data_IF_815173566058
#
_entry.id   IF_815173566058
#
_cell.length_a   1.000
_cell.length_b   1.000
_cell.length_c   1.000
_cell.angle_alpha   90.00
_cell.angle_beta   90.00
_cell.angle_gamma   90.00
#
_symmetry.space_group_name_H-M   'P 1'
#
loop_
_entity.id
_entity.type
_entity.pdbx_description
1 polymer ?
#
# COMPACT_ATOMS: atom_id res chain seq x y z
N UNK A 1 33.36 9.27 -8.04
CA UNK A 1 33.07 9.44 -5.85
C UNK A 1 32.71 7.96 -5.65
N UNK A 2 32.91 7.37 -4.50
CA UNK A 2 32.30 6.25 -4.05
C UNK A 2 31.29 6.64 -3.36
N UNK A 3 29.93 6.44 -3.45
CA UNK A 3 28.70 6.93 -2.59
C UNK A 3 28.95 6.15 -1.09
N UNK A 4 28.84 6.57 -0.15
CA UNK A 4 28.76 6.60 1.46
C UNK A 4 27.65 5.42 1.62
N UNK A 5 28.09 4.16 2.24
CA UNK A 5 27.07 2.94 2.30
C UNK A 5 26.25 3.46 2.85
N UNK A 6 24.73 3.11 2.97
CA UNK A 6 23.70 3.55 4.07
C UNK A 6 23.79 3.01 5.04
N UNK A 7 23.52 3.76 6.38
CA UNK A 7 23.40 2.77 7.84
C UNK A 7 22.43 1.86 7.69
N UNK A 8 22.72 0.46 8.35
CA UNK A 8 21.41 -0.37 8.38
C UNK A 8 21.44 -0.99 9.79
N UNK A 9 21.65 -0.53 10.81
CA UNK A 9 21.75 -0.82 11.76
C UNK A 9 20.65 -0.89 12.79
N UNK A 10 20.10 -2.21 13.13
CA UNK A 10 18.61 -2.64 13.59
C UNK A 10 18.85 -2.11 15.09
N UNK A 11 19.65 -1.51 15.83
CA UNK A 11 19.94 -1.18 16.91
C UNK A 11 19.60 0.44 17.16
N UNK A 12 20.09 1.34 15.99
CA UNK A 12 19.49 2.84 15.74
C UNK A 12 18.08 2.90 15.17
N UNK A 13 17.98 1.90 14.56
CA UNK A 13 16.11 1.81 13.70
C UNK A 13 15.52 1.92 15.17
N UNK A 14 15.54 1.20 15.95
CA UNK A 14 14.55 1.14 16.78
C UNK A 14 14.49 1.98 17.46
N UNK A 15 15.75 2.52 18.02
CA UNK A 15 16.02 3.53 19.26
C UNK A 15 15.01 4.63 18.12
N UNK A 16 15.53 5.28 17.31
CA UNK A 16 14.40 6.27 16.16
C UNK A 16 12.95 5.77 16.43
N UNK A 17 12.74 4.87 16.32
CA UNK A 17 11.10 4.19 16.40
C UNK A 17 10.61 4.11 17.75
N UNK A 18 11.21 4.06 18.85
CA UNK A 18 10.92 4.15 20.27
C UNK A 18 10.96 6.10 20.51
N UNK A 19 11.11 6.88 19.63
CA UNK A 19 11.31 7.88 20.10
C UNK A 19 9.80 8.15 19.50
N UNK A 20 8.86 9.01 21.01
CA UNK A 20 7.98 9.66 20.70
C UNK A 20 8.15 10.97 20.85
N UNK A 21 8.86 11.79 20.33
CA UNK A 21 9.13 12.89 20.25
C UNK A 21 8.46 13.81 19.14
N UNK A 22 7.69 14.83 18.99
CA UNK A 22 6.72 15.44 18.37
C UNK A 22 8.13 16.04 17.22
N UNK A 23 7.82 15.79 15.87
CA UNK A 23 8.54 16.15 15.28
C UNK A 23 7.48 17.32 13.96
N UNK A 24 7.96 18.00 13.75
CA UNK A 24 6.23 18.86 12.82
C UNK A 24 6.92 18.85 11.41
N UNK A 25 7.76 18.01 10.92
CA UNK A 25 8.62 17.56 9.92
C UNK A 25 8.70 16.12 9.55
N UNK A 26 8.35 15.10 8.90
CA UNK A 26 9.23 14.02 8.72
C UNK A 26 8.42 13.31 7.82
N UNK A 27 8.49 11.81 7.00
CA UNK A 27 7.49 10.58 6.65
C UNK A 27 6.35 10.11 7.27
N UNK A 28 6.94 10.51 8.55
CA UNK A 28 5.72 9.23 9.65
C UNK A 28 6.15 8.47 9.82
N UNK A 29 6.90 7.40 9.78
CA UNK A 29 7.54 6.80 9.51
C UNK A 29 7.48 5.56 11.13
N UNK A 30 7.51 6.43 12.25
CA UNK A 30 6.60 5.64 13.77
C UNK A 30 4.88 5.07 13.53
N UNK A 31 4.27 6.40 12.91
CA UNK A 31 2.98 5.93 13.13
C UNK A 31 2.55 5.22 12.06
N UNK A 32 3.19 5.00 10.41
CA UNK A 32 3.46 3.98 9.47
C UNK A 32 3.72 2.45 10.23
N UNK A 33 4.74 2.19 11.00
CA UNK A 33 5.14 0.99 11.95
C UNK A 33 3.85 0.84 12.83
N UNK A 34 3.10 1.97 13.31
CA UNK A 34 2.19 1.49 14.38
C UNK A 34 0.93 1.19 13.77
N UNK A 35 0.79 1.41 12.87
CA UNK A 35 -0.37 1.00 11.92
C UNK A 35 -0.24 -0.08 11.13
N UNK A 36 0.74 -0.60 10.77
CA UNK A 36 1.65 -1.85 10.29
C UNK A 36 1.30 -2.93 11.69
N UNK A 37 1.46 -2.42 12.89
CA UNK A 37 1.51 -3.65 13.80
C UNK A 37 0.41 -3.67 14.28
N UNK A 38 -0.81 -2.64 14.21
CA UNK A 38 -2.27 -2.43 14.90
C UNK A 38 -3.72 -2.71 14.01
N UNK A 39 -3.32 -3.20 12.56
CA UNK A 39 -4.21 -2.79 11.34
C UNK A 39 -3.75 -3.73 10.41
N UNK A 40 -2.87 -3.15 9.63
CA UNK A 40 -1.76 -3.62 8.10
C UNK A 40 -1.18 -5.33 8.29
N UNK A 41 -0.69 -5.16 8.62
CA UNK A 41 0.24 -6.00 8.94
C UNK A 41 1.22 -5.89 7.52
N UNK A 42 1.37 -5.23 6.56
CA UNK A 42 2.60 -4.93 5.43
C UNK A 42 3.72 -5.60 5.50
N UNK A 43 4.63 -6.60 6.48
CA UNK A 43 5.44 -6.96 6.81
C UNK A 43 6.08 -7.68 5.01
N UNK A 44 7.13 -7.16 5.07
CA UNK A 44 8.25 -7.72 3.65
C UNK A 44 9.03 -9.15 3.94
N UNK A 45 8.93 -9.72 3.59
CA UNK A 45 9.82 -10.75 4.24
C UNK A 45 10.66 -11.49 2.65
N UNK A 46 11.65 -11.97 3.36
CA UNK A 46 12.73 -12.78 2.05
C UNK A 46 13.24 -14.01 2.57
N UNK A 47 12.73 -15.05 2.99
CA UNK A 47 12.94 -16.49 3.92
C UNK A 47 13.40 -17.38 2.96
N UNK A 48 12.78 -17.17 1.67
CA UNK A 48 13.17 -18.01 0.55
C UNK A 48 14.13 -17.99 0.11
N UNK A 49 14.92 -19.00 -0.66
CA UNK A 49 16.63 -19.39 -0.74
C UNK A 49 16.87 -18.49 -2.33
N UNK A 50 15.67 -18.57 -2.70
CA UNK A 50 15.83 -17.73 -3.96
C UNK A 50 15.90 -16.41 -4.30
N UNK A 51 15.16 -15.80 -3.01
CA UNK A 51 14.91 -14.07 -2.56
C UNK A 51 16.71 -13.90 -2.47
N UNK A 52 16.57 -12.52 -3.77
CA UNK A 52 18.02 -11.94 -3.83
C UNK A 52 18.49 -11.22 -2.21
N UNK A 53 18.09 -10.94 -1.47
CA UNK A 53 18.15 -10.51 0.12
C UNK A 53 18.41 -11.24 1.07
N UNK A 54 18.32 -9.98 2.50
CA UNK A 54 18.70 -11.55 3.32
C UNK A 54 17.92 -12.23 4.06
N UNK A 55 18.17 -13.47 4.43
CA UNK A 55 17.65 -14.50 4.78
C UNK A 55 17.06 -13.86 6.35
N UNK A 56 17.43 -12.98 6.99
CA UNK A 56 17.25 -12.13 8.27
C UNK A 56 15.88 -11.58 8.18
N UNK A 57 15.50 -11.40 7.02
CA UNK A 57 14.30 -10.50 6.67
C UNK A 57 13.34 -11.74 6.58
N UNK A 58 12.47 -12.26 8.27
CA UNK A 58 11.79 -12.83 8.64
C UNK A 58 10.44 -12.34 9.16
N UNK A 59 9.64 -12.71 8.94
CA UNK A 59 8.03 -12.31 9.37
C UNK A 59 8.42 -11.93 11.23
N UNK A 60 9.20 -13.03 11.49
CA UNK A 60 9.22 -12.96 13.13
C UNK A 60 10.20 -11.62 13.27
N UNK A 61 11.57 -11.17 12.76
CA UNK A 61 12.07 -9.75 12.62
C UNK A 61 11.19 -8.93 12.49
N UNK A 62 10.45 -8.72 11.85
CA UNK A 62 9.37 -7.55 11.38
C UNK A 62 8.44 -7.73 12.72
N UNK A 63 7.39 -8.56 13.57
CA UNK A 63 7.11 -8.68 14.47
C UNK A 63 7.25 -8.08 15.92
N UNK A 64 8.85 -8.59 15.65
CA UNK A 64 9.65 -7.87 16.90
C UNK A 64 9.81 -6.45 17.23
N UNK A 65 9.74 -5.87 16.11
CA UNK A 65 9.45 -4.57 16.49
C UNK A 65 8.39 -3.91 17.25
N UNK A 66 7.07 -4.49 16.53
CA UNK A 66 6.12 -4.42 17.41
C UNK A 66 5.80 -4.40 18.80
N UNK A 67 6.35 -5.48 19.39
CA UNK A 67 6.68 -5.55 20.37
C UNK A 67 8.07 -5.31 21.23
N UNK A 68 8.72 -4.89 20.37
CA UNK A 68 9.90 -3.92 20.90
C UNK A 68 9.53 -2.38 20.77
N UNK A 69 9.02 -1.90 20.04
CA UNK A 69 8.57 -0.19 19.92
C UNK A 69 7.34 -0.13 20.77
N UNK A 70 6.19 -0.96 20.20
CA UNK A 70 4.78 -0.61 20.99
C UNK A 70 4.27 -1.39 21.82
N UNK A 71 5.20 -2.27 22.42
CA UNK A 71 4.11 -3.50 23.28
C UNK A 71 3.31 -4.26 22.93
N UNK A 72 3.03 -4.56 21.42
CA UNK A 72 2.43 -5.30 20.59
C UNK A 72 2.62 -6.72 20.58
N UNK A 73 2.04 -7.51 20.90
CA UNK A 73 2.59 -9.13 20.73
C UNK A 73 1.96 -9.10 19.29
N UNK A 74 2.90 -10.52 18.79
CA UNK A 74 2.31 -11.31 17.54
C UNK A 74 1.39 -11.51 17.63
N UNK A 75 0.08 -12.10 18.73
CA UNK A 75 -0.66 -12.17 18.74
C UNK A 75 -1.75 -11.27 18.19
N UNK A 76 -1.79 -10.30 19.42
CA UNK A 76 -2.34 -8.96 18.82
C UNK A 76 -2.43 -8.52 17.39
N UNK A 77 -1.32 -8.24 16.38
CA UNK A 77 -1.03 -8.01 15.62
C UNK A 77 -1.52 -8.56 14.38
N UNK A 78 -1.81 -10.42 14.51
CA UNK A 78 -2.33 -11.14 14.18
C UNK A 78 -3.96 -11.08 14.00
N UNK A 79 -4.62 -11.04 15.18
CA UNK A 79 -5.70 -10.10 15.60
C UNK A 79 -6.66 -9.37 14.94
N UNK A 80 -5.51 -8.13 14.75
CA UNK A 80 -6.24 -7.04 14.33
C UNK A 80 -5.64 -6.81 12.63
N UNK A 81 -5.02 -7.48 12.16
CA UNK A 81 -4.54 -8.15 10.91
C UNK A 81 -6.00 -8.55 10.43
N UNK A 82 -6.56 -9.62 10.80
CA UNK A 82 -7.80 -10.69 10.38
C UNK A 82 -8.98 -9.54 10.80
N UNK A 83 -9.12 -8.64 12.02
CA UNK A 83 -10.20 -7.92 11.96
C UNK A 83 -10.33 -6.88 10.65
N UNK A 84 -8.88 -6.30 10.20
CA UNK A 84 -8.83 -5.33 9.66
C UNK A 84 -9.34 -5.82 8.04
N UNK A 85 -9.24 -7.21 7.92
CA UNK A 85 -9.65 -7.79 6.52
C UNK A 85 -10.65 -7.75 6.84
N UNK A 86 -11.58 -8.54 7.91
CA UNK A 86 -13.06 -8.99 7.88
C UNK A 86 -13.78 -7.98 7.84
N UNK A 87 -13.59 -6.31 8.20
CA UNK A 87 -13.92 -5.39 8.44
C UNK A 87 -14.46 -4.54 6.86
N UNK A 88 -12.81 -4.70 5.94
CA UNK A 88 -13.06 -4.27 4.87
C UNK A 88 -13.28 -4.94 3.83
N UNK A 89 -13.44 -5.81 4.12
CA UNK A 89 -13.37 -7.26 2.90
C UNK A 89 -12.37 -7.63 2.11
N UNK A 90 -10.96 -7.23 2.92
CA UNK A 90 -9.89 -7.95 2.14
C UNK A 90 -9.57 -7.71 0.62
N UNK A 91 -9.25 -9.08 -0.27
CA UNK A 91 -9.82 -8.65 -1.80
C UNK A 91 -11.06 -8.59 -2.58
N UNK A 92 -12.22 -8.49 -1.82
CA UNK A 92 -13.40 -8.51 -2.03
C UNK A 92 -14.37 -7.21 -1.24
N UNK A 93 -13.66 -6.34 -1.14
CA UNK A 93 -14.63 -5.04 -0.26
C UNK A 93 -15.24 -4.63 -0.39
N UNK A 94 -16.40 -4.35 -0.08
CA UNK A 94 -18.06 -4.11 0.21
C UNK A 94 -18.61 -2.71 -0.45
N UNK A 95 -17.54 -1.91 -1.46
CA UNK A 95 -17.43 -0.78 -1.58
C UNK A 95 -18.30 -0.52 -2.87
N UNK A 96 -18.71 0.40 -3.40
CA UNK A 96 -18.94 1.01 -5.11
C UNK A 96 -18.31 2.24 -5.43
N UNK A 97 -18.08 2.16 -6.91
CA UNK A 97 -17.46 3.14 -7.39
C UNK A 97 -16.17 3.03 -7.61
N UNK A 98 -15.48 2.25 -6.99
CA UNK A 98 -14.00 1.74 -7.30
C UNK A 98 -12.88 1.55 -8.57
N UNK A 99 -11.74 2.39 -8.67
CA UNK A 99 -11.05 1.59 -9.56
C UNK A 99 -9.87 1.09 -9.18
N UNK A 100 -9.39 -0.03 -9.13
CA UNK A 100 -8.51 -0.43 -8.50
C UNK A 100 -7.41 -0.68 -9.51
N UNK A 101 -6.43 0.83 -9.15
CA UNK A 101 -5.46 1.00 -10.18
C UNK A 101 -4.18 0.35 -10.00
N UNK A 102 -3.25 -0.62 -10.96
CA UNK A 102 -2.10 -1.09 -10.24
C UNK A 102 -1.01 -1.40 -11.13
N UNK A 103 0.04 -0.79 -11.03
CA UNK A 103 0.90 -1.13 -12.28
C UNK A 103 1.74 -2.48 -12.20
N UNK A 104 1.93 -3.24 -12.82
CA UNK A 104 2.58 -4.71 -13.59
C UNK A 104 3.88 -4.80 -12.79
N UNK A 105 4.48 -3.91 -12.59
CA UNK A 105 6.08 -3.83 -11.92
C UNK A 105 5.80 -3.18 -10.25
N UNK A 106 4.89 -2.85 -10.09
CA UNK A 106 5.08 -2.37 -8.97
C UNK A 106 4.67 -3.66 -8.06
N UNK A 107 5.37 -4.08 -6.94
CA UNK A 107 5.37 -4.82 -5.79
C UNK A 107 4.19 -5.00 -5.31
N UNK A 108 3.39 -4.08 -4.67
CA UNK A 108 2.31 -3.72 -4.19
C UNK A 108 0.95 -4.46 -5.20
N UNK A 109 1.29 -4.51 -6.40
CA UNK A 109 -0.06 -4.91 -7.23
C UNK A 109 -0.54 -6.18 -6.79
N UNK A 110 0.76 -7.32 -6.03
CA UNK A 110 0.33 -8.66 -5.73
C UNK A 110 -0.70 -8.67 -4.29
N UNK A 111 -0.89 -7.43 -3.55
CA UNK A 111 -1.66 -7.08 -2.64
C UNK A 111 -2.85 -6.53 -2.73
N UNK A 112 -3.37 -6.12 -4.32
CA UNK A 112 -4.49 -5.57 -4.78
C UNK A 112 -5.35 -6.54 -5.20
N UNK A 113 -6.15 -5.46 -5.67
CA UNK A 113 -7.69 -6.07 -6.15
C UNK A 113 -7.33 -6.05 -7.93
N UNK A 114 -6.88 -7.17 -8.29
CA UNK A 114 -6.37 -7.22 -9.97
C UNK A 114 -7.29 -7.61 -10.90
N UNK A 115 -8.97 -8.07 -10.59
CA UNK A 115 -9.79 -8.07 -11.34
C UNK A 115 -11.01 -7.37 -10.90
N UNK A 116 -12.21 -7.42 -12.10
CA UNK A 116 -13.08 -6.86 -11.46
C UNK A 116 -14.30 -7.35 -10.86
N UNK A 117 -14.55 -6.73 -9.55
CA UNK A 117 -15.21 -7.56 -8.81
C UNK A 117 -17.05 -7.26 -8.61
N UNK A 118 -17.15 -6.25 -9.50
CA UNK A 118 -18.53 -6.46 -10.28
C UNK A 118 -18.51 -4.87 -11.28
N UNK A 119 -19.86 -4.56 -11.56
CA UNK A 119 -20.32 -3.50 -13.38
C UNK A 119 -19.32 -1.85 -12.38
N UNK A 120 -19.40 -1.46 -11.26
CA UNK A 120 -18.76 -0.58 -10.67
C UNK A 120 -17.40 -0.47 -9.57
N UNK A 121 -16.76 -1.79 -9.72
CA UNK A 121 -16.04 -1.95 -8.65
C UNK A 121 -14.70 -2.59 -9.77
N UNK A 122 -14.13 -1.89 -10.86
CA UNK A 122 -13.07 -2.17 -11.59
C UNK A 122 -11.59 -2.22 -11.40
N UNK A 123 -10.69 -3.12 -11.97
CA UNK A 123 -9.61 -2.93 -11.66
C UNK A 123 -8.79 -2.62 -13.51
N UNK A 124 -7.62 -2.20 -12.73
CA UNK A 124 -6.95 -1.54 -13.92
C UNK A 124 -5.61 -2.15 -13.94
N UNK A 125 -5.48 -2.84 -14.48
CA UNK A 125 -3.52 -3.37 -14.32
C UNK A 125 -3.28 -2.61 -15.73
N UNK A 126 -2.27 -1.99 -15.14
CA UNK A 126 -1.16 -1.26 -16.34
C UNK A 126 0.11 -1.55 -16.43
N UNK A 127 0.52 -2.36 -17.77
CA UNK A 127 1.35 -3.29 -18.25
C UNK A 127 2.61 -1.86 -18.45
N UNK A 128 4.19 -2.09 -17.49
CA UNK A 128 4.88 -1.67 -17.73
C UNK A 128 5.31 -0.60 -16.95
N UNK A 129 4.37 -0.23 -16.10
CA UNK A 129 4.48 0.76 -15.22
C UNK A 129 4.53 0.22 -13.94
N UNK A 130 5.17 1.39 -12.89
CA UNK A 130 5.52 1.08 -11.29
C UNK A 130 4.57 2.21 -10.41
N UNK A 131 4.66 2.06 -8.94
CA UNK A 131 3.99 2.18 -8.30
C UNK A 131 3.20 3.77 -8.18
N UNK A 132 1.63 3.78 -8.18
CA UNK A 132 0.90 5.23 -8.41
C UNK A 132 1.42 6.12 -10.13
N UNK A 133 2.00 5.54 -10.95
CA UNK A 133 2.19 5.98 -11.65
C UNK A 133 1.16 6.93 -12.86
N UNK A 134 0.41 6.11 -12.36
CA UNK A 134 -0.91 6.79 -12.99
C UNK A 134 -1.73 8.28 -12.73
N UNK A 135 -1.09 8.51 -10.92
CA UNK A 135 -1.13 9.80 -10.19
C UNK A 135 -0.38 10.57 -10.63
N UNK A 136 0.65 10.46 -11.17
CA UNK A 136 1.32 11.51 -11.84
C UNK A 136 1.30 12.75 -13.24
N UNK A 137 1.64 13.68 -13.55
CA UNK A 137 1.33 14.48 -14.23
C UNK A 137 1.77 13.71 -15.80
N UNK A 138 0.71 13.97 -16.60
CA UNK A 138 1.44 13.63 -18.04
C UNK A 138 2.42 13.62 -18.70
N UNK A 139 3.02 13.16 -19.26
CA UNK A 139 4.60 13.40 -19.95
C UNK A 139 4.43 12.82 -21.60
N UNK A 140 5.43 13.48 -22.51
CA UNK A 140 5.03 12.98 -24.02
C UNK A 140 5.67 11.37 -24.30
N UNK A 141 6.63 10.99 -23.30
CA UNK A 141 7.52 9.96 -23.04
C UNK A 141 6.54 8.76 -22.18
N UNK A 142 5.18 9.23 -21.63
CA UNK A 142 4.24 8.28 -20.73
C UNK A 142 4.19 6.92 -21.86
N UNK A 143 4.22 5.69 -21.59
CA UNK A 143 4.07 4.46 -22.11
C UNK A 143 2.62 4.54 -22.63
N UNK A 144 2.10 3.88 -23.85
CA UNK A 144 0.94 3.81 -24.13
C UNK A 144 -0.45 3.08 -23.30
N UNK A 145 -0.14 2.33 -22.80
CA UNK A 145 -0.78 1.52 -21.51
C UNK A 145 -1.32 2.05 -20.79
N UNK A 146 -0.12 3.46 -20.24
CA UNK A 146 -0.82 4.44 -19.30
C UNK A 146 -1.31 5.53 -19.54
N UNK A 147 -1.39 5.74 -20.92
CA UNK A 147 -2.39 7.22 -21.48
C UNK A 147 -3.54 6.21 -21.51
N UNK A 148 -3.80 4.97 -21.88
CA UNK A 148 -5.20 4.67 -21.99
C UNK A 148 -5.88 4.12 -20.37
N UNK A 149 -5.08 3.86 -19.72
CA UNK A 149 -5.47 3.78 -18.59
C UNK A 149 -5.84 5.55 -17.75
N UNK A 150 -5.20 6.15 -17.72
CA UNK A 150 -5.72 7.34 -17.57
C UNK A 150 -7.12 7.84 -18.05
N UNK A 151 -7.20 7.56 -19.41
CA UNK A 151 -8.45 7.84 -20.23
C UNK A 151 -9.00 6.84 -20.16
N UNK A 152 -9.24 5.99 -19.63
CA UNK A 152 -10.42 4.75 -18.84
C UNK A 152 -10.55 5.45 -17.52
N UNK A 153 -9.58 5.92 -16.67
CA UNK A 153 -9.99 6.69 -15.10
C UNK A 153 -10.29 7.76 -15.26
N UNK A 154 -10.61 8.65 -16.37
CA UNK A 154 -11.02 9.63 -16.10
C UNK A 154 -12.87 9.95 -16.80
N UNK A 155 -12.99 8.68 -17.97
CA UNK A 155 -13.96 8.69 -18.24
C UNK A 155 -14.82 8.21 -17.26
N UNK A 156 -14.39 6.80 -16.43
CA UNK A 156 -15.60 6.43 -15.46
C UNK A 156 -15.39 7.58 -13.81
N UNK A 157 -14.39 8.09 -13.90
CA UNK A 157 -14.76 9.06 -12.63
C UNK A 157 -15.79 10.57 -13.39
N UNK A 158 -15.66 10.68 -14.99
CA UNK A 158 -16.83 11.71 -14.87
C UNK A 158 -18.59 10.84 -15.76
N UNK A 159 -18.23 9.61 -15.50
CA UNK A 159 -19.72 9.13 -15.69
C UNK A 159 -19.87 8.80 -14.29
N UNK A 160 -19.49 8.79 -12.95
CA UNK A 160 -19.72 9.04 -11.70
C UNK A 160 -20.10 10.02 -11.73
N UNK A 161 -19.25 11.14 -11.50
CA UNK A 161 -19.68 12.55 -11.43
C UNK A 161 -21.37 13.18 -12.26
N UNK A 162 -21.08 12.74 -13.42
CA UNK A 162 -22.68 12.75 -14.44
C UNK A 162 -24.07 12.17 -13.61
N UNK A 163 -23.72 11.16 -12.74
CA UNK A 163 -24.55 10.36 -12.33
C UNK A 163 -25.02 11.04 -11.15
N UNK A 164 -23.61 11.08 -10.19
CA UNK A 164 -24.04 12.37 -9.12
C UNK A 164 -24.55 13.31 -9.24
N UNK A 165 -25.15 14.62 -10.42
CA UNK A 165 -25.59 15.95 -10.22
C UNK A 165 -27.11 15.11 -11.20
N UNK A 166 -27.63 14.22 -11.48
CA UNK A 166 -28.43 13.53 -12.22
C UNK A 166 -29.22 13.34 -10.80
N UNK A 167 -28.68 12.30 -9.84
CA UNK A 167 -29.48 12.35 -8.58
C UNK A 167 -29.77 13.60 -7.93
N UNK A 168 -31.11 13.56 -7.27
CA UNK A 168 -31.80 14.46 -6.60
C UNK A 168 -31.11 14.50 -5.38
N UNK A 169 -31.03 15.45 -5.21
CA UNK A 169 -30.37 15.87 -3.51
C UNK A 169 -31.79 15.21 -2.61
N UNK A 170 -30.34 13.97 -2.23
CA UNK A 170 -30.84 13.32 -0.63
C UNK A 170 -30.86 14.11 0.32
N UNK A 171 -31.55 14.82 1.01
CA UNK A 171 -31.64 15.25 2.14
C UNK A 171 -32.77 14.47 3.03
#
# INVERSE_FOLDING_TARGET
MALPCVENSRQRTLAELRSANLTLSGVGERQWYFQTCTEFGYYQTCEDVTCPFSQLLTLSAQLDVCSQVFGISPEHVREAVTFTNEYYGADHPKASRILFVNGDIDPWHALSVLKNQSRSELAILINGTSHCANMNPSRPSDPLPLVSARQRIDYHIGDWLSLARKAPSAL
#
